data_IF_839422123743
#
_entry.id   IF_839422123743
#
_cell.length_a   1.000
_cell.length_b   1.000
_cell.length_c   1.000
_cell.angle_alpha   90.00
_cell.angle_beta   90.00
_cell.angle_gamma   90.00
#
_symmetry.space_group_name_H-M   'P 1'
#
loop_
_entity.id
_entity.type
_entity.pdbx_description
1 polymer ?
#
# COMPACT_ATOMS: atom_id res chain seq x y z
N UNK A 1 -6.43 9.33 9.16
CA UNK A 1 -4.93 8.76 9.33
C UNK A 1 -4.94 8.11 10.64
N UNK A 2 -4.07 6.99 10.72
CA UNK A 2 -3.66 6.41 11.32
C UNK A 2 -3.54 6.76 12.89
N UNK A 3 -4.06 6.05 14.00
CA UNK A 3 -3.90 6.53 15.61
C UNK A 3 -2.70 5.69 16.00
N UNK A 4 -1.58 5.32 15.32
CA UNK A 4 -0.30 4.63 15.85
C UNK A 4 0.95 5.72 15.48
N UNK A 5 1.62 5.87 16.10
CA UNK A 5 2.85 6.36 16.12
C UNK A 5 3.79 5.69 14.70
N UNK A 6 3.76 6.22 13.50
CA UNK A 6 4.04 6.27 12.29
C UNK A 6 5.93 6.55 12.19
N UNK A 7 6.51 6.54 11.08
CA UNK A 7 7.79 7.04 10.66
C UNK A 7 7.68 8.06 9.81
N UNK A 8 8.26 9.35 9.39
CA UNK A 8 8.09 10.20 8.26
C UNK A 8 9.12 9.63 7.74
N UNK A 9 9.14 9.84 6.21
CA UNK A 9 10.42 9.86 5.64
C UNK A 9 11.25 9.75 5.44
N UNK A 10 11.60 11.56 5.86
CA UNK A 10 13.08 11.77 6.38
C UNK A 10 14.03 11.02 7.56
N UNK A 11 12.71 10.31 8.35
CA UNK A 11 13.02 10.03 9.50
C UNK A 11 13.96 8.43 9.28
N UNK A 12 13.11 8.02 7.79
CA UNK A 12 13.27 6.31 7.85
C UNK A 12 14.49 5.91 7.44
N UNK A 13 14.79 4.93 7.84
CA UNK A 13 16.43 4.22 7.71
C UNK A 13 15.73 2.70 6.80
N UNK A 14 17.35 2.04 6.96
CA UNK A 14 17.70 0.68 6.38
C UNK A 14 16.15 -0.01 5.37
N UNK A 15 15.27 -0.14 5.44
CA UNK A 15 14.79 -1.38 4.32
C UNK A 15 13.52 -0.49 4.48
N UNK A 16 13.24 0.10 5.34
CA UNK A 16 11.98 0.90 5.34
C UNK A 16 12.04 2.44 4.32
N UNK A 17 13.71 2.98 4.51
CA UNK A 17 13.67 3.89 3.49
C UNK A 17 13.88 3.34 1.94
N UNK A 18 14.12 2.58 2.04
CA UNK A 18 13.98 1.74 0.29
C UNK A 18 12.46 1.47 -0.10
N UNK A 19 11.29 1.39 0.84
CA UNK A 19 10.24 0.88 0.44
C UNK A 19 9.90 2.03 0.28
N UNK A 20 9.93 3.23 0.84
CA UNK A 20 9.25 4.72 0.72
C UNK A 20 9.93 5.18 -0.36
N UNK A 21 11.17 5.45 -0.83
CA UNK A 21 11.55 5.96 -2.19
C UNK A 21 11.12 5.01 -3.15
N UNK A 22 10.49 4.03 -3.00
CA UNK A 22 10.12 2.84 -4.13
C UNK A 22 8.93 3.28 -4.03
N UNK A 23 8.09 3.88 -3.20
CA UNK A 23 6.49 4.27 -2.96
C UNK A 23 6.64 5.64 -3.67
N UNK A 24 7.40 6.30 -3.39
CA UNK A 24 7.61 7.47 -4.20
C UNK A 24 7.98 7.53 -5.33
N UNK A 25 8.95 6.67 -6.08
CA UNK A 25 9.23 6.62 -7.61
C UNK A 25 8.09 6.05 -8.05
N UNK A 26 6.47 5.06 -7.51
CA UNK A 26 5.63 4.65 -7.81
C UNK A 26 4.70 5.42 -8.03
N UNK A 27 4.43 6.20 -7.39
CA UNK A 27 3.22 7.47 -7.14
C UNK A 27 3.21 8.47 -6.31
N UNK A 28 4.49 9.14 -7.02
CA UNK A 28 4.61 10.38 -6.81
C UNK A 28 4.64 10.76 -4.83
N UNK A 29 4.76 9.84 -3.48
CA UNK A 29 4.76 10.26 -2.55
C UNK A 29 4.09 8.81 -1.99
N UNK A 30 4.33 9.27 -0.42
CA UNK A 30 4.23 7.91 0.44
C UNK A 30 2.29 8.08 1.26
N UNK A 31 1.71 7.50 0.40
CA UNK A 31 0.15 7.09 0.97
C UNK A 31 0.35 6.71 2.25
N UNK A 32 -0.86 7.23 2.98
CA UNK A 32 -1.04 6.94 4.82
C UNK A 32 -0.72 5.34 4.78
N UNK A 33 -1.89 3.96 3.68
CA UNK A 33 -1.39 3.05 3.77
C UNK A 33 -0.04 2.13 3.54
N UNK A 34 0.82 3.08 3.55
CA UNK A 34 2.31 2.47 3.00
C UNK A 34 2.93 2.82 4.74
N UNK A 35 2.31 4.41 4.95
CA UNK A 35 2.98 5.06 6.39
C UNK A 35 2.51 3.99 7.70
N UNK A 36 1.09 3.82 7.64
CA UNK A 36 0.75 3.02 9.01
C UNK A 36 1.45 1.84 9.62
N UNK A 37 2.38 0.85 8.16
CA UNK A 37 2.98 0.28 8.22
C UNK A 37 3.97 0.29 8.81
N UNK A 38 4.95 1.41 8.76
CA UNK A 38 6.11 1.80 9.25
C UNK A 38 6.73 1.22 10.27
N UNK A 39 5.55 0.94 11.29
CA UNK A 39 6.93 0.10 12.72
C UNK A 39 7.24 -1.46 11.93
N UNK A 40 6.85 -1.95 11.10
CA UNK A 40 6.68 -3.25 11.08
C UNK A 40 7.18 -3.23 9.38
N UNK A 41 8.58 -2.89 8.88
CA UNK A 41 9.06 -2.63 7.47
C UNK A 41 8.92 -3.55 6.76
N UNK A 42 9.09 -5.40 7.00
CA UNK A 42 9.19 -6.09 6.73
C UNK A 42 7.52 -6.78 6.43
N UNK A 43 6.78 -6.40 7.67
CA UNK A 43 4.94 -6.71 6.64
C UNK A 43 4.70 -5.94 5.72
N UNK A 44 5.17 -4.34 5.65
CA UNK A 44 4.73 -3.72 4.76
C UNK A 44 5.24 -4.04 3.25
N UNK A 45 6.71 -4.80 3.49
CA UNK A 45 6.63 -4.96 2.18
C UNK A 45 6.28 -6.49 1.73
N UNK A 46 6.08 -7.75 2.33
CA UNK A 46 4.81 -8.64 2.41
C UNK A 46 3.16 -7.90 1.93
N UNK A 47 3.06 -7.10 1.98
CA UNK A 47 1.54 -6.49 2.28
C UNK A 47 1.73 -6.11 0.44
N UNK A 48 2.70 -4.93 0.41
CA UNK A 48 3.32 -4.08 -0.85
C UNK A 48 3.24 -5.01 -1.78
N UNK A 49 3.96 -6.42 -2.15
CA UNK A 49 3.83 -7.38 -2.54
C UNK A 49 2.80 -8.34 -2.89
N UNK A 50 1.54 -8.89 -2.18
CA UNK A 50 0.40 -9.19 -2.30
C UNK A 50 -0.39 -8.03 -3.07
N UNK A 51 -0.33 -6.68 -2.67
CA UNK A 51 -1.45 -5.77 -3.27
C UNK A 51 -1.19 -6.04 -4.81
N UNK A 52 0.50 -6.21 -5.03
CA UNK A 52 1.02 -5.77 -6.51
C UNK A 52 0.33 -7.36 -7.53
N UNK A 53 0.71 -8.06 -6.58
CA UNK A 53 0.41 -9.62 -7.62
C UNK A 53 -1.13 -9.43 -7.70
N UNK A 54 -2.37 -9.21 -6.98
CA UNK A 54 -3.17 -8.92 -7.04
C UNK A 54 -4.06 -7.80 -7.65
N UNK A 55 -3.21 -6.69 -8.05
CA UNK A 55 -3.87 -5.46 -8.76
C UNK A 55 -2.97 -5.01 -9.96
N UNK A 56 -2.24 -6.23 -10.15
CA UNK A 56 -1.49 -5.82 -11.38
C UNK A 56 -0.82 -7.05 -11.85
N UNK A 57 -0.59 -8.19 -11.42
CA UNK A 57 -0.36 -9.40 -11.85
C UNK A 57 -1.54 -9.88 -13.21
N UNK A 58 -0.62 -10.67 -14.47
CA UNK A 58 -1.63 -10.48 -15.57
C UNK A 58 -2.39 -12.05 -15.72
N UNK A 59 -1.56 -12.97 -14.69
CA UNK A 59 -2.43 -14.26 -14.54
C UNK A 59 -3.65 -14.41 -14.15
N UNK A 60 -4.71 -13.30 -13.76
CA UNK A 60 -6.17 -13.56 -13.16
C UNK A 60 -7.40 -13.48 -14.09
N UNK A 61 -6.80 -13.07 -15.50
CA UNK A 61 -7.49 -13.06 -16.63
C UNK A 61 -9.00 -11.40 -16.33
N UNK A 62 -8.70 -10.25 -15.02
CA UNK A 62 -9.33 -9.23 -14.95
C UNK A 62 -8.62 -8.49 -15.48
N UNK A 63 -9.22 -7.24 -15.96
CA UNK A 63 -8.68 -6.07 -16.03
C UNK A 63 -8.51 -5.06 -15.00
N UNK A 64 -7.76 -4.36 -15.00
CA UNK A 64 -7.32 -3.81 -14.03
C UNK A 64 -8.42 -2.77 -13.27
N UNK A 65 -9.28 -2.19 -13.93
CA UNK A 65 -10.36 -1.56 -13.74
C UNK A 65 -11.56 -2.39 -12.99
N UNK A 66 -11.73 -3.81 -13.50
CA UNK A 66 -12.17 -4.44 -12.63
C UNK A 66 -12.43 -5.13 -11.11
N UNK A 67 -10.91 -5.44 -11.23
CA UNK A 67 -10.58 -5.13 -9.53
C UNK A 67 -10.53 -3.90 -9.12
N UNK A 68 -10.34 -2.61 -9.53
CA UNK A 68 -10.62 -1.42 -8.47
C UNK A 68 -12.01 -1.36 -8.39
N UNK A 69 -12.75 -1.64 -9.02
CA UNK A 69 -14.11 -1.94 -8.98
C UNK A 69 -14.87 -2.90 -7.95
N UNK A 70 -13.85 -4.22 -7.49
CA UNK A 70 -14.63 -4.85 -6.61
C UNK A 70 -13.75 -4.12 -5.27
N UNK A 71 -12.61 -3.91 -5.35
CA UNK A 71 -12.13 -3.15 -4.23
C UNK A 71 -13.66 -1.96 -4.04
N UNK A 72 -13.71 -1.24 -4.44
CA UNK A 72 -14.57 -0.06 -4.33
C UNK A 72 -15.82 -0.28 -3.55
N UNK A 73 -16.79 -1.64 -4.09
CA UNK A 73 -17.63 -1.86 -3.87
C UNK A 73 -17.45 -2.68 -2.23
N UNK A 74 -16.52 -3.56 -2.41
CA UNK A 74 -15.90 -4.63 -0.67
C UNK A 74 -15.50 -3.27 0.16
N UNK A 75 -14.84 -2.25 -0.17
CA UNK A 75 -14.93 -0.92 0.73
C UNK A 75 -15.85 -0.01 1.16
N UNK A 76 -17.04 0.04 -0.15
CA UNK A 76 -18.43 0.82 0.50
C UNK A 76 -18.99 -0.39 1.25
N UNK A 77 -19.22 -1.47 1.14
CA UNK A 77 -19.49 -2.67 1.76
C UNK A 77 -19.04 -2.76 3.45
N UNK A 78 -18.04 -2.43 3.52
CA UNK A 78 -17.10 -2.43 4.47
C UNK A 78 -17.30 -0.88 5.74
N UNK A 79 -17.88 -0.20 4.83
CA UNK A 79 -17.53 1.33 5.34
C UNK A 79 -15.85 2.01 5.81
N UNK A 80 -15.08 1.19 4.97
CA UNK A 80 -14.34 1.54 4.70
C UNK A 80 -13.94 2.86 4.27
N UNK A 81 -13.80 4.04 4.84
CA UNK A 81 -13.43 5.60 4.43
C UNK A 81 -12.70 5.92 3.64
N UNK A 82 -11.16 5.16 4.47
CA UNK A 82 -9.97 5.47 3.21
C UNK A 82 -9.93 5.27 2.12
#
# INVERSE_FOLDING_TARGET
MAWIKTVAPEDADGLLKRLYDAAIGRAGRVFNIIRLQSPRPHVLRASTQLYREVMFGQENGLRRMDRELIATVVSHANACFY
#
